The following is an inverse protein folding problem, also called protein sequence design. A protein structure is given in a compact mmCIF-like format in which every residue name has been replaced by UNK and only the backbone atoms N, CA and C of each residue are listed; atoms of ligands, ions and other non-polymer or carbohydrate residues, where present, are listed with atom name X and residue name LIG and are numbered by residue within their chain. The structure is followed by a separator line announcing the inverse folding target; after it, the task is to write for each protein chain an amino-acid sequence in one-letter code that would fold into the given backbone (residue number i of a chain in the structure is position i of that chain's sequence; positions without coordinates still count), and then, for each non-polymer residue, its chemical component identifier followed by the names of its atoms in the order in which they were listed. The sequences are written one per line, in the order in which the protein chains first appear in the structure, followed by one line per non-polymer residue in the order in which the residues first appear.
data_IF_384873571627
#
_entry.id   IF_384873571627
#
_cell.length_a   1.000
_cell.length_b   1.000
_cell.length_c   1.000
_cell.angle_alpha   90.00
_cell.angle_beta   90.00
_cell.angle_gamma   90.00
#
_symmetry.space_group_name_H-M   'P 1'
#
loop_
_entity.id
_entity.type
_entity.pdbx_description
1 polymer ?
#
# COMPACT_ATOMS: atom_id res chain seq x y z
N UNK A 1 -28.67 1.29 -52.68
CA UNK A 1 -28.80 1.23 -51.36
C UNK A 1 -27.31 1.39 -50.85
N UNK A 2 -26.86 2.42 -50.98
CA UNK A 2 -25.06 2.67 -50.02
C UNK A 2 -25.43 2.47 -48.62
N UNK A 3 -24.59 0.89 -48.10
CA UNK A 3 -24.31 1.01 -46.33
C UNK A 3 -24.17 2.53 -46.06
N UNK A 4 -24.35 2.87 -44.84
CA UNK A 4 -23.73 4.00 -44.09
C UNK A 4 -22.28 3.61 -44.16
N UNK A 5 -21.87 4.79 -43.43
CA UNK A 5 -20.41 4.17 -43.55
C UNK A 5 -20.33 4.48 -41.73
N UNK A 6 -19.68 3.90 -41.25
CA UNK A 6 -19.12 3.40 -39.86
C UNK A 6 -19.46 4.35 -38.75
N UNK A 7 -19.61 4.94 -37.99
CA UNK A 7 -18.92 5.99 -37.14
C UNK A 7 -17.37 5.66 -36.82
N UNK A 8 -17.14 7.51 -36.97
CA UNK A 8 -15.41 8.10 -36.59
C UNK A 8 -15.11 8.15 -35.10
N UNK A 9 -14.56 6.73 -35.38
CA UNK A 9 -13.67 6.58 -34.11
C UNK A 9 -12.76 7.74 -33.78
N UNK A 10 -13.59 8.34 -31.99
CA UNK A 10 -13.18 9.58 -31.84
C UNK A 10 -11.68 9.22 -31.83
N UNK A 11 -10.62 10.10 -31.65
CA UNK A 11 -9.27 10.14 -31.65
C UNK A 11 -9.37 10.43 -30.54
N UNK A 12 -8.15 9.81 -29.51
CA UNK A 12 -7.60 9.46 -28.04
C UNK A 12 -7.54 10.68 -27.52
N UNK A 13 -8.26 11.18 -27.00
CA UNK A 13 -7.87 12.66 -25.76
C UNK A 13 -6.26 13.06 -25.72
N UNK A 14 -6.06 14.17 -26.01
CA UNK A 14 -4.67 14.48 -26.02
C UNK A 14 -3.86 14.09 -24.72
N UNK A 15 -2.77 13.25 -24.76
CA UNK A 15 -1.86 13.42 -23.59
C UNK A 15 -1.21 14.62 -23.30
N UNK A 16 -1.28 15.01 -21.50
CA UNK A 16 -1.27 16.18 -20.98
C UNK A 16 0.49 16.17 -20.96
N UNK A 17 1.43 17.08 -21.35
CA UNK A 17 2.50 17.67 -21.09
C UNK A 17 2.42 18.50 -20.70
N UNK A 18 1.95 18.34 -19.00
CA UNK A 18 2.40 19.40 -18.08
C UNK A 18 3.10 18.44 -17.35
N UNK A 19 4.20 19.77 -16.56
CA UNK A 19 4.97 19.37 -15.57
C UNK A 19 3.39 18.85 -14.45
N UNK A 20 3.98 17.34 -13.89
CA UNK A 20 3.37 16.74 -13.37
C UNK A 20 3.41 16.67 -11.76
N UNK A 21 3.60 17.93 -11.63
CA UNK A 21 3.86 17.91 -10.11
C UNK A 21 2.47 17.46 -8.83
N UNK A 22 1.29 17.49 -9.73
CA UNK A 22 0.56 16.94 -8.91
C UNK A 22 0.38 15.08 -8.89
N UNK A 23 0.90 14.70 -9.51
CA UNK A 23 0.90 13.27 -9.94
C UNK A 23 2.18 12.90 -9.34
N UNK A 24 2.94 13.67 -8.69
CA UNK A 24 3.82 13.29 -7.71
C UNK A 24 3.64 13.72 -6.66
N UNK A 25 3.01 14.38 -6.09
CA UNK A 25 2.44 15.40 -4.77
C UNK A 25 1.20 15.09 -4.68
N UNK A 26 0.09 14.55 -3.73
CA UNK A 26 -0.89 14.73 -3.30
C UNK A 26 -1.10 15.29 -1.84
N UNK A 27 -2.25 16.13 -1.91
CA UNK A 27 -2.46 16.53 -1.00
C UNK A 27 -2.49 16.26 0.78
N UNK A 28 -1.18 15.58 1.05
CA UNK A 28 -1.08 14.85 2.24
C UNK A 28 -0.66 16.01 3.68
N UNK A 29 -0.17 17.19 3.14
CA UNK A 29 0.11 18.04 4.25
C UNK A 29 -1.23 18.77 4.88
N UNK A 30 -1.16 18.67 6.40
CA UNK A 30 -2.43 19.27 6.82
C UNK A 30 -3.11 20.84 6.30
N UNK A 31 -2.24 21.42 5.56
CA UNK A 31 -2.33 22.69 4.94
C UNK A 31 -2.81 22.55 3.23
N UNK A 32 -2.03 21.82 2.69
CA UNK A 32 -2.80 21.21 1.37
C UNK A 32 -3.99 20.63 1.57
N UNK A 33 -4.51 19.38 2.68
CA UNK A 33 -5.74 18.96 2.67
C UNK A 33 -6.51 20.23 2.94
N UNK A 34 -6.31 21.12 3.95
CA UNK A 34 -7.66 22.25 4.32
C UNK A 34 -7.82 23.14 3.01
N UNK A 35 -7.04 23.44 2.15
CA UNK A 35 -7.09 24.17 1.02
C UNK A 35 -8.26 22.90 0.40
N UNK A 36 -7.77 22.00 -0.36
CA UNK A 36 -8.15 20.50 -1.02
C UNK A 36 -9.93 20.79 -0.90
N UNK A 37 -10.14 20.82 0.72
CA UNK A 37 -11.45 20.35 1.20
C UNK A 37 -12.29 21.86 0.83
N UNK A 38 -11.72 22.69 1.57
CA UNK A 38 -12.73 24.07 0.81
C UNK A 38 -12.60 23.88 -0.60
N UNK A 39 -12.08 23.85 -1.23
CA UNK A 39 -12.16 23.60 -2.76
C UNK A 39 -13.20 22.78 -3.38
N UNK A 40 -13.54 21.93 -2.63
CA UNK A 40 -14.13 20.75 -3.01
C UNK A 40 -15.64 20.95 -2.41
N UNK A 41 -15.98 21.58 -0.89
CA UNK A 41 -17.46 22.23 -0.70
C UNK A 41 -18.00 22.96 -1.62
N UNK A 42 -17.17 23.56 -2.45
CA UNK A 42 -17.94 24.52 -3.48
C UNK A 42 -18.67 23.87 -4.30
N UNK A 43 -18.47 22.22 -4.99
CA UNK A 43 -19.18 21.86 -5.60
C UNK A 43 -20.38 20.90 -5.31
N UNK A 44 -21.17 19.96 -6.42
CA UNK A 44 -22.16 19.10 -6.11
C UNK A 44 -22.18 18.60 -4.51
N UNK A 45 -23.34 18.66 -4.28
CA UNK A 45 -23.36 18.57 -3.30
C UNK A 45 -24.56 17.18 -2.47
N UNK A 46 -24.69 16.50 -3.77
CA UNK A 46 -25.28 15.15 -4.57
C UNK A 46 -24.02 14.10 -4.38
N UNK A 47 -22.84 14.95 -4.74
CA UNK A 47 -21.60 13.93 -4.77
C UNK A 47 -20.92 13.82 -3.71
N UNK A 48 -20.15 12.04 -3.30
CA UNK A 48 -18.99 11.86 -2.38
C UNK A 48 -18.05 13.30 -2.56
N UNK A 49 -17.83 13.78 -1.48
CA UNK A 49 -16.97 15.17 -1.14
C UNK A 49 -15.41 13.93 -1.44
N UNK A 50 -15.13 14.40 -2.76
CA UNK A 50 -13.51 14.49 -3.05
C UNK A 50 -12.44 15.27 -2.81
N UNK A 51 -11.92 15.39 -2.43
CA UNK A 51 -10.04 16.32 -2.05
C UNK A 51 -9.97 16.97 -3.57
N UNK A 52 -10.04 18.46 -4.31
CA UNK A 52 -9.87 18.99 -4.98
C UNK A 52 -8.83 19.65 -4.70
N UNK A 53 -8.19 19.91 -6.08
CA UNK A 53 -6.67 21.39 -6.06
C UNK A 53 -7.41 22.17 -7.20
N UNK A 54 -7.13 23.02 -7.51
CA UNK A 54 -6.89 24.20 -8.57
C UNK A 54 -5.51 24.12 -8.75
N UNK A 55 -5.14 23.66 -9.84
CA UNK A 55 -3.94 24.39 -10.21
C UNK A 55 -4.18 25.39 -11.33
N UNK A 56 -3.74 26.40 -11.55
CA UNK A 56 -3.01 27.82 -12.62
C UNK A 56 -1.97 26.80 -13.13
N UNK A 57 -1.69 26.58 -14.33
CA UNK A 57 -0.31 26.25 -15.18
C UNK A 57 0.73 27.06 -15.45
N UNK A 58 -0.08 28.43 -14.74
CA UNK A 58 1.43 29.42 -14.75
C UNK A 58 2.08 29.99 -16.07
N UNK A 59 1.47 29.93 -17.26
CA UNK A 59 1.65 30.86 -18.35
C UNK A 59 0.29 31.81 -18.97
N UNK A 60 0.82 33.03 -19.43
CA UNK A 60 -0.20 33.65 -20.14
C UNK A 60 -0.61 32.81 -21.15
N UNK A 61 -1.85 33.18 -20.57
CA UNK A 61 -3.43 32.19 -21.76
C UNK A 61 -2.81 32.65 -22.73
N UNK A 62 -2.75 31.36 -23.75
CA UNK A 62 -2.94 31.76 -25.19
C UNK A 62 -4.19 31.91 -25.56
N UNK A 63 -4.02 33.44 -26.68
CA UNK A 63 -5.20 33.46 -27.03
C UNK A 63 -6.42 32.63 -27.89
N UNK A 64 -7.18 32.53 -27.32
CA UNK A 64 -8.49 31.44 -27.62
C UNK A 64 -7.99 30.75 -28.71
N UNK A 65 -7.53 29.37 -28.77
CA UNK A 65 -7.44 28.29 -29.60
C UNK A 65 -8.70 27.83 -30.14
N UNK A 66 -8.63 29.11 -31.09
CA UNK A 66 -9.78 28.46 -32.43
C UNK A 66 -8.84 27.64 -32.95
N UNK A 67 -9.56 26.64 -32.75
CA UNK A 67 -9.26 24.83 -33.70
C UNK A 67 -8.74 23.98 -32.36
N UNK A 68 -9.32 23.93 -31.27
CA UNK A 68 -9.63 22.64 -30.71
C UNK A 68 -9.20 21.23 -31.44
N UNK A 69 -10.27 21.34 -32.22
CA UNK A 69 -10.69 19.90 -33.29
C UNK A 69 -9.27 19.93 -34.43
N UNK A 70 -8.32 21.20 -34.74
CA UNK A 70 -7.30 21.20 -35.63
C UNK A 70 -6.11 20.54 -35.01
N UNK A 71 -6.07 20.53 -33.75
CA UNK A 71 -4.94 20.28 -32.93
C UNK A 71 -5.12 18.84 -32.78
N UNK A 72 -6.30 18.25 -32.57
CA UNK A 72 -6.70 17.19 -32.15
C UNK A 72 -6.18 16.10 -33.26
N UNK A 73 -6.76 16.50 -34.76
CA UNK A 73 -5.96 16.08 -35.74
C UNK A 73 -4.67 16.10 -36.60
N UNK A 74 -4.20 17.31 -36.33
CA UNK A 74 -3.09 16.86 -36.29
C UNK A 74 -1.76 16.28 -34.85
N UNK A 75 -2.57 15.98 -34.13
CA UNK A 75 -1.63 15.08 -33.34
C UNK A 75 -0.53 15.99 -32.14
N UNK A 76 -0.94 16.94 -32.42
CA UNK A 76 0.25 17.85 -31.09
C UNK A 76 -0.12 17.83 -30.01
N UNK A 77 0.82 17.84 -29.41
CA UNK A 77 0.34 18.24 -27.48
C UNK A 77 -0.06 18.92 -27.39
N UNK A 78 -1.23 18.73 -26.31
CA UNK A 78 -2.21 19.82 -26.66
C UNK A 78 -1.93 20.54 -24.77
N UNK A 79 -1.62 22.04 -24.80
CA UNK A 79 -1.69 22.55 -23.63
C UNK A 79 -2.86 22.90 -23.42
N UNK A 80 -3.48 22.57 -21.56
CA UNK A 80 -3.87 23.22 -21.25
C UNK A 80 -4.28 24.57 -20.82
N UNK A 81 -5.12 25.39 -21.46
CA UNK A 81 -5.48 26.37 -21.26
C UNK A 81 -6.60 27.21 -19.90
N UNK A 82 -5.81 27.62 -19.03
CA UNK A 82 -6.66 28.04 -17.89
C UNK A 82 -6.47 27.04 -16.88
N UNK A 83 -7.07 27.28 -15.73
CA UNK A 83 -6.73 26.74 -14.13
C UNK A 83 -7.13 25.12 -14.69
N UNK A 84 -6.78 24.29 -13.96
CA UNK A 84 -7.07 22.80 -13.98
C UNK A 84 -7.53 22.03 -12.62
N UNK A 85 -8.42 21.69 -12.41
CA UNK A 85 -9.42 20.96 -11.82
C UNK A 85 -8.59 19.34 -11.46
N UNK A 86 -8.07 19.48 -10.06
CA UNK A 86 -7.71 17.82 -10.39
C UNK A 86 -8.52 17.56 -8.86
N UNK A 87 -8.87 16.05 -9.42
CA UNK A 87 -9.85 15.57 -8.10
C UNK A 87 -9.35 14.22 -8.04
N UNK A 88 -8.88 13.90 -6.59
CA UNK A 88 -8.23 13.15 -6.29
C UNK A 88 -8.75 12.07 -5.63
N UNK A 89 -8.45 10.77 -5.34
CA UNK A 89 -9.34 9.34 -4.76
C UNK A 89 -9.35 9.08 -3.75
N UNK A 90 -8.65 10.90 -2.85
CA UNK A 90 -8.71 10.83 -1.10
C UNK A 90 -9.98 10.69 -0.88
N UNK A 91 -10.56 9.85 0.22
CA UNK A 91 -11.73 10.50 0.83
C UNK A 91 -11.53 11.33 2.25
N UNK A 92 -12.44 12.70 1.73
CA UNK A 92 -11.93 13.37 2.82
C UNK A 92 -12.38 13.14 4.17
N UNK A 93 -13.26 12.33 4.39
CA UNK A 93 -14.16 12.39 5.53
C UNK A 93 -13.01 10.98 6.48
N UNK A 94 -12.29 9.95 5.41
CA UNK A 94 -11.27 9.36 6.53
C UNK A 94 -9.90 10.03 6.54
N UNK A 95 -9.79 10.87 5.49
CA UNK A 95 -8.38 11.73 5.99
C UNK A 95 -8.44 12.95 6.80
N UNK A 96 -9.41 13.00 7.34
CA UNK A 96 -9.49 14.37 8.21
C UNK A 96 -9.44 12.94 10.06
N UNK A 97 -10.07 11.98 9.84
CA UNK A 97 -9.79 10.93 10.59
C UNK A 97 -8.70 10.72 10.99
N UNK A 98 -7.76 10.16 10.01
CA UNK A 98 -6.44 9.99 9.78
C UNK A 98 -5.61 11.09 10.90
N UNK A 99 -6.18 12.52 10.28
CA UNK A 99 -5.16 13.15 10.66
C UNK A 99 -5.82 13.74 12.40
N UNK A 100 -6.84 13.75 12.77
CA UNK A 100 -7.39 13.27 14.37
C UNK A 100 -7.10 12.78 15.19
N UNK A 101 -6.44 11.18 14.56
CA UNK A 101 -6.15 9.95 14.85
C UNK A 101 -4.53 10.11 15.43
N UNK A 102 -3.72 10.69 14.35
CA UNK A 102 -1.77 11.59 14.30
C UNK A 102 -2.30 12.47 15.55
N UNK A 103 -2.95 13.44 15.70
CA UNK A 103 -3.28 14.48 16.43
C UNK A 103 -3.38 14.01 18.19
N UNK A 104 -4.13 13.14 17.78
CA UNK A 104 -4.19 12.25 19.20
C UNK A 104 -2.91 11.54 20.00
N UNK A 105 -2.69 11.19 18.83
CA UNK A 105 -1.21 10.52 18.88
C UNK A 105 -0.18 11.33 19.12
N UNK A 106 -0.12 12.52 19.12
CA UNK A 106 0.68 13.51 19.33
C UNK A 106 2.02 13.22 18.28
N UNK A 107 1.72 12.40 17.35
CA UNK A 107 2.35 12.57 16.11
C UNK A 107 3.14 13.86 15.04
N UNK A 108 4.77 14.35 16.04
CA UNK A 108 5.13 15.27 15.25
C UNK A 108 5.47 15.04 13.50
N UNK A 109 6.32 13.94 13.57
CA UNK A 109 7.25 13.38 11.97
C UNK A 109 6.50 11.99 11.88
N UNK A 110 5.73 12.09 10.99
CA UNK A 110 4.82 10.43 10.31
C UNK A 110 4.13 10.49 9.19
N UNK A 111 3.53 9.11 8.60
CA UNK A 111 2.80 9.61 7.61
C UNK A 111 1.81 8.36 7.79
N UNK A 112 0.68 8.06 7.08
CA UNK A 112 0.16 7.01 7.44
C UNK A 112 -0.23 7.34 5.67
N UNK A 113 -0.73 5.91 5.50
CA UNK A 113 -1.63 5.81 3.94
C UNK A 113 -2.56 4.57 4.32
N UNK A 114 -3.61 5.02 3.63
CA UNK A 114 -4.70 3.76 3.58
C UNK A 114 -5.20 3.45 2.02
N UNK A 115 -5.27 2.42 1.87
CA UNK A 115 -5.46 2.12 0.30
C UNK A 115 -6.66 0.82 0.15
N UNK A 116 -7.10 0.87 -1.06
CA UNK A 116 -7.80 0.18 -1.05
C UNK A 116 -6.66 -1.25 -2.11
N UNK A 117 -6.08 -2.10 -1.65
CA UNK A 117 -5.22 -3.28 -1.76
C UNK A 117 -5.11 -3.34 -3.06
N UNK A 118 -6.94 -4.07 -3.58
CA UNK A 118 -7.06 -4.56 -4.46
C UNK A 118 -7.17 -3.98 -5.92
N UNK A 119 -6.55 -2.17 -6.11
CA UNK A 119 -6.94 -1.68 -6.77
C UNK A 119 -5.71 -0.75 -7.33
N UNK A 120 -5.02 -0.62 -5.72
CA UNK A 120 -3.88 0.55 -5.77
C UNK A 120 -4.35 1.95 -5.12
N UNK A 121 -5.74 1.92 -5.34
CA UNK A 121 -6.70 3.10 -4.97
C UNK A 121 -5.79 4.16 -3.69
N UNK A 122 -5.15 4.98 -3.28
CA UNK A 122 -5.18 5.50 -1.67
C UNK A 122 -6.68 6.17 -1.62
N UNK A 123 -6.59 6.20 -0.58
CA UNK A 123 -8.28 6.30 0.30
C UNK A 123 -7.82 7.95 1.03
N UNK A 124 -6.68 7.82 1.66
CA UNK A 124 -6.12 8.29 2.98
C UNK A 124 -4.34 8.85 2.36
N UNK A 125 -3.90 9.66 2.43
CA UNK A 125 -2.44 9.63 2.49
C UNK A 125 -2.06 10.94 3.41
N UNK A 126 -1.96 10.63 4.62
CA UNK A 126 -1.77 11.98 5.22
C UNK A 126 0.08 12.13 6.33
N UNK A 127 1.38 13.17 5.97
CA UNK A 127 1.61 13.73 6.37
C UNK A 127 2.17 14.58 7.29
N UNK A 128 2.68 14.40 9.04
CA UNK A 128 2.42 15.36 9.45
C UNK A 128 3.87 16.90 9.76
N UNK A 129 4.93 16.10 9.18
CA UNK A 129 5.77 16.57 8.83
C UNK A 129 7.07 16.64 7.75
N UNK A 130 6.46 17.02 6.26
CA UNK A 130 6.98 17.18 5.12
C UNK A 130 8.58 17.33 5.00
N UNK A 131 9.01 18.42 5.55
CA UNK A 131 10.45 18.72 5.57
C UNK A 131 11.39 17.84 6.34
N UNK A 132 10.98 17.43 7.41
CA UNK A 132 11.20 16.61 8.32
C UNK A 132 11.47 15.02 8.21
N UNK A 133 10.37 14.41 7.57
CA UNK A 133 10.44 13.13 7.17
C UNK A 133 9.54 13.46 5.53
N UNK A 134 10.05 13.73 4.47
CA UNK A 134 9.67 13.59 3.46
C UNK A 134 9.03 12.39 2.65
N UNK A 135 7.87 11.94 2.07
CA UNK A 135 7.25 11.14 2.41
C UNK A 135 7.44 10.30 0.85
N UNK A 136 8.12 11.02 0.00
CA UNK A 136 8.66 10.37 -1.34
C UNK A 136 10.11 9.64 -0.56
N UNK A 137 10.55 10.23 0.37
CA UNK A 137 12.24 9.68 0.50
C UNK A 137 11.90 7.76 0.90
N UNK A 138 12.88 7.19 0.88
CA UNK A 138 13.78 6.00 1.62
C UNK A 138 13.98 5.99 2.68
N UNK A 139 13.32 5.20 3.48
CA UNK A 139 13.53 4.93 4.82
C UNK A 139 14.22 3.67 5.33
N UNK A 140 14.86 2.98 6.32
CA UNK A 140 14.88 2.04 7.24
C UNK A 140 13.96 1.28 6.99
N UNK A 141 13.99 0.09 6.04
CA UNK A 141 12.32 -0.63 6.14
C UNK A 141 12.03 -1.49 7.77
N UNK A 142 13.29 -1.30 8.32
CA UNK A 142 13.34 -2.30 9.35
C UNK A 142 12.63 -3.67 9.47
N UNK A 143 11.65 -4.03 10.22
CA UNK A 143 11.61 -5.04 9.97
C UNK A 143 10.15 -5.69 9.37
N UNK A 144 10.26 -4.80 8.48
CA UNK A 144 8.96 -5.15 7.59
C UNK A 144 9.26 -5.96 6.20
N UNK A 145 10.69 -5.69 6.17
CA UNK A 145 11.37 -7.09 5.09
C UNK A 145 11.52 -7.76 5.47
N UNK A 146 11.13 -8.28 6.78
CA UNK A 146 10.31 -10.14 6.75
C UNK A 146 9.14 -10.18 6.25
N UNK A 147 8.50 -9.99 6.21
CA UNK A 147 7.30 -10.10 5.09
C UNK A 147 7.98 -10.94 3.34
N UNK A 148 8.98 -10.15 2.72
CA UNK A 148 9.70 -11.01 2.07
C UNK A 148 10.31 -11.79 1.65
N UNK A 149 11.27 -12.00 3.32
CA UNK A 149 11.79 -12.77 3.40
C UNK A 149 11.30 -14.33 3.95
N UNK A 150 9.75 -14.04 4.39
CA UNK A 150 8.87 -15.16 4.41
C UNK A 150 8.25 -15.42 3.28
N UNK A 151 8.25 -14.41 2.16
CA UNK A 151 7.64 -15.12 1.33
C UNK A 151 8.61 -16.19 0.29
N UNK A 152 10.06 -15.31 0.56
CA UNK A 152 10.70 -16.04 -0.24
C UNK A 152 11.30 -17.54 0.34
N UNK A 153 11.25 -17.55 1.48
CA UNK A 153 11.31 -18.83 2.79
C UNK A 153 10.08 -19.83 1.72
N UNK A 154 8.68 -19.74 1.75
CA UNK A 154 7.57 -20.32 1.32
C UNK A 154 7.87 -20.75 -0.18
N UNK A 155 8.87 -19.90 -1.18
CA UNK A 155 9.00 -20.31 -2.09
C UNK A 155 9.61 -21.17 -1.98
N UNK A 156 11.15 -21.64 -1.42
CA UNK A 156 12.32 -22.17 -1.65
C UNK A 156 11.64 -23.61 -1.11
N UNK A 157 11.26 -23.41 -0.45
CA UNK A 157 10.52 -24.93 0.17
C UNK A 157 9.32 -25.26 1.47
N UNK A 158 7.97 -25.07 0.38
CA UNK A 158 6.94 -24.83 1.16
C UNK A 158 6.70 -25.49 2.92
N UNK A 159 7.36 -26.93 2.70
CA UNK A 159 7.51 -27.71 3.86
C UNK A 159 8.49 -27.35 4.87
N UNK A 160 9.23 -26.33 4.52
CA UNK A 160 10.77 -26.17 5.43
C UNK A 160 10.23 -24.62 5.67
N UNK A 161 8.71 -23.94 5.53
CA UNK A 161 8.23 -23.29 6.40
C UNK A 161 7.81 -23.89 7.65
N UNK A 162 7.52 -24.87 7.71
CA UNK A 162 7.21 -25.21 9.03
C UNK A 162 8.16 -25.79 10.18
N UNK A 163 9.65 -25.76 9.03
CA UNK A 163 10.93 -26.25 10.11
C UNK A 163 11.52 -25.01 11.23
N UNK A 164 11.16 -25.64 12.07
CA UNK A 164 12.19 -24.64 13.64
C UNK A 164 13.27 -23.99 13.43
N UNK A 165 13.11 -22.93 13.95
CA UNK A 165 14.46 -22.13 13.98
C UNK A 165 14.98 -22.56 15.89
N UNK A 166 15.98 -22.20 15.88
CA UNK A 166 16.66 -22.77 17.02
C UNK A 166 17.56 -21.16 16.88
N UNK A 167 17.19 -20.52 18.37
CA UNK A 167 17.86 -19.32 18.96
C UNK A 167 17.77 -19.28 20.53
N UNK A 168 18.99 -18.03 20.95
CA UNK A 168 19.41 -18.24 22.16
C UNK A 168 19.63 -16.73 22.49
N UNK A 169 19.00 -16.25 23.88
CA UNK A 169 18.66 -15.38 24.26
C UNK A 169 17.96 -14.17 23.64
N UNK A 170 18.48 -12.77 23.60
CA UNK A 170 17.75 -12.37 23.26
C UNK A 170 17.34 -12.75 21.70
N UNK A 171 16.32 -12.68 21.37
CA UNK A 171 15.89 -12.82 19.75
C UNK A 171 16.03 -11.39 18.56
N UNK A 172 15.74 -10.40 19.03
CA UNK A 172 16.32 -9.13 18.46
C UNK A 172 18.07 -9.12 18.45
N UNK A 173 18.73 -9.73 19.02
CA UNK A 173 20.52 -9.22 19.21
C UNK A 173 20.74 -10.29 17.70
N UNK A 174 21.57 -9.94 17.04
CA UNK A 174 22.45 -10.76 15.59
C UNK A 174 23.54 -10.10 15.96
N UNK A 175 24.31 -11.24 15.83
CA UNK A 175 25.89 -11.20 16.17
C UNK A 175 26.25 -12.68 14.90
N UNK A 176 27.65 -12.49 14.78
CA UNK A 176 28.55 -13.55 13.71
C UNK A 176 27.87 -14.94 14.55
N UNK A 177 28.19 -15.26 15.77
CA UNK A 177 27.68 -16.93 16.59
C UNK A 177 26.44 -16.87 16.10
N UNK A 178 25.27 -15.63 15.84
CA UNK A 178 24.17 -16.13 15.98
C UNK A 178 23.50 -16.26 14.75
N UNK A 179 24.34 -16.01 13.79
CA UNK A 179 23.45 -16.78 12.33
C UNK A 179 23.61 -18.20 12.41
N UNK A 180 24.22 -18.91 12.81
CA UNK A 180 24.74 -20.39 12.60
C UNK A 180 23.31 -21.05 13.83
N UNK A 181 22.84 -21.99 13.59
CA UNK A 181 21.62 -22.81 14.46
C UNK A 181 22.63 -23.32 15.65
N UNK A 182 22.37 -22.75 17.20
CA UNK A 182 22.95 -23.59 18.03
C UNK A 182 22.58 -24.77 18.09
N UNK A 183 23.27 -25.52 19.13
CA UNK A 183 22.96 -27.07 19.91
C UNK A 183 21.44 -27.24 20.34
N UNK A 184 21.38 -26.35 21.11
CA UNK A 184 20.22 -26.02 21.88
C UNK A 184 19.66 -24.78 22.28
N UNK A 185 18.30 -24.53 22.48
CA UNK A 185 18.05 -23.18 22.64
C UNK A 185 16.34 -23.00 22.76
N UNK A 186 15.68 -21.94 22.40
CA UNK A 186 14.28 -22.09 21.86
C UNK A 186 14.12 -22.25 20.56
N UNK A 187 13.16 -22.90 20.59
CA UNK A 187 12.98 -22.89 18.99
C UNK A 187 11.86 -22.48 18.90
N UNK A 188 11.49 -21.58 17.56
CA UNK A 188 10.29 -20.68 17.22
C UNK A 188 10.27 -21.38 15.65
N UNK A 189 8.44 -21.53 14.64
CA UNK A 189 8.20 -21.50 13.24
C UNK A 189 8.48 -20.25 12.80
N UNK A 190 8.23 -20.33 11.52
CA UNK A 190 8.21 -19.29 10.59
C UNK A 190 7.01 -18.62 11.18
N UNK A 191 6.15 -18.94 11.30
CA UNK A 191 4.97 -17.84 11.79
C UNK A 191 5.25 -17.01 13.20
N UNK A 192 5.49 -17.68 14.16
CA UNK A 192 6.26 -17.29 15.60
C UNK A 192 7.31 -16.25 15.29
N UNK A 193 8.14 -16.70 14.59
CA UNK A 193 9.38 -15.82 14.26
C UNK A 193 8.63 -14.55 13.21
N UNK A 194 7.56 -14.45 12.48
CA UNK A 194 7.03 -13.31 12.00
C UNK A 194 6.30 -12.38 13.12
N UNK A 195 5.55 -13.16 13.86
CA UNK A 195 4.85 -12.47 14.59
C UNK A 195 5.19 -11.95 15.59
N UNK A 196 6.61 -12.35 15.92
CA UNK A 196 7.19 -11.88 17.09
C UNK A 196 8.53 -11.03 16.87
N UNK A 197 8.61 -11.18 15.64
CA UNK A 197 9.86 -10.10 14.47
C UNK A 197 11.21 -10.85 15.20
N UNK A 198 11.33 -11.88 15.09
CA UNK A 198 12.83 -12.74 15.71
C UNK A 198 14.02 -12.51 14.86
N UNK A 199 14.72 -11.77 15.11
CA UNK A 199 16.12 -11.34 14.12
C UNK A 199 16.77 -12.36 13.32
N UNK A 200 17.22 -13.08 15.10
CA UNK A 200 17.87 -14.51 14.55
C UNK A 200 17.36 -15.42 14.05
N UNK A 201 16.14 -15.78 13.61
CA UNK A 201 15.67 -17.33 12.78
C UNK A 201 16.03 -15.96 11.83
N UNK A 202 15.17 -14.85 11.26
CA UNK A 202 15.19 -14.30 9.86
C UNK A 202 16.43 -14.02 9.55
N UNK A 203 17.72 -13.93 10.58
CA UNK A 203 19.45 -13.74 9.61
C UNK A 203 19.89 -15.37 9.75
N UNK A 204 19.28 -16.61 10.46
CA UNK A 204 19.49 -17.67 9.90
C UNK A 204 19.13 -18.37 8.67
N UNK A 205 17.77 -17.92 8.38
CA UNK A 205 17.28 -18.16 6.83
C UNK A 205 17.90 -17.45 5.77
N UNK A 206 18.27 -16.09 6.42
CA UNK A 206 18.71 -15.79 5.07
C UNK A 206 20.20 -15.91 4.61
N UNK A 207 21.00 -16.34 5.49
CA UNK A 207 22.16 -17.01 5.37
C UNK A 207 22.23 -18.26 4.87
N UNK A 208 21.36 -19.22 5.44
CA UNK A 208 22.05 -20.74 5.38
C UNK A 208 20.42 -21.42 4.23
N UNK A 209 19.67 -20.65 3.90
CA UNK A 209 18.35 -20.84 2.92
C UNK A 209 18.36 -20.30 1.97
N UNK A 210 18.63 -18.89 1.94
CA UNK A 210 18.02 -18.35 0.47
C UNK A 210 18.87 -17.66 0.06
N UNK A 211 20.61 -17.33 0.60
CA UNK A 211 21.41 -16.60 0.54
C UNK A 211 20.66 -15.28 -0.27
N UNK A 212 22.05 -14.22 -0.96
CA UNK A 212 22.12 -13.09 -1.55
C UNK A 212 21.02 -12.70 -2.94
N UNK A 213 21.56 -13.61 -3.41
CA UNK A 213 20.51 -13.87 -4.83
C UNK A 213 19.07 -13.94 -4.99
N UNK A 214 18.71 -14.57 -4.09
CA UNK A 214 17.45 -15.39 -3.87
C UNK A 214 16.52 -13.85 -2.73
N UNK A 215 17.42 -13.04 -1.92
CA UNK A 215 16.77 -11.96 -1.61
C UNK A 215 16.77 -10.61 -2.49
N UNK A 216 17.60 -10.34 -3.15
CA UNK A 216 17.70 -9.34 -4.07
C UNK A 216 16.78 -9.71 -5.15
N UNK A 217 16.48 -11.21 -5.80
CA UNK A 217 16.03 -11.07 -6.77
C UNK A 217 14.27 -11.06 -5.88
N UNK A 218 14.04 -11.40 -4.61
CA UNK A 218 12.73 -11.00 -4.28
C UNK A 218 12.77 -9.72 -3.97
N UNK A 219 13.48 -8.59 -3.36
CA UNK A 219 13.39 -7.26 -3.21
C UNK A 219 12.82 -6.96 -4.69
N UNK A 220 13.47 -6.91 -5.95
CA UNK A 220 13.43 -6.23 -6.93
C UNK A 220 11.75 -7.05 -7.70
N UNK A 221 11.74 -8.07 -7.12
CA UNK A 221 10.52 -8.94 -7.94
C UNK A 221 8.98 -8.10 -7.21
N UNK A 222 9.34 -7.81 -5.85
CA UNK A 222 8.04 -6.68 -4.89
C UNK A 222 8.21 -5.52 -5.29
N UNK A 223 9.10 -5.07 -6.19
CA UNK A 223 8.99 -3.54 -6.64
C UNK A 223 9.76 -2.56 -5.61
N UNK A 224 10.76 -3.19 -4.67
CA UNK A 224 11.36 -2.50 -3.91
C UNK A 224 12.86 -1.50 -4.06
N UNK A 225 13.11 -1.84 -5.39
CA UNK A 225 14.68 -1.44 -6.05
C UNK A 225 13.76 -0.96 -6.89
N UNK A 226 12.55 -0.18 -7.59
CA UNK A 226 12.39 1.04 -8.51
C UNK A 226 11.05 1.34 -7.79
N UNK A 227 10.90 3.02 -8.40
CA UNK A 227 10.60 3.91 -7.98
C UNK A 227 8.99 3.36 -7.50
N UNK A 228 8.50 3.19 -6.55
CA UNK A 228 6.75 3.11 -6.70
C UNK A 228 5.59 3.49 -7.17
N UNK A 229 5.92 4.83 -7.36
CA UNK A 229 5.09 5.90 -8.25
C UNK A 229 6.45 7.00 -8.78
N UNK A 230 5.56 7.90 -9.63
CA UNK A 230 6.40 9.11 -9.91
C UNK A 230 6.79 10.01 -8.51
N UNK A 231 8.25 10.69 -8.97
CA UNK A 231 8.61 11.59 -7.26
C UNK A 231 8.64 10.83 -6.51
N UNK A 232 8.66 9.29 -6.44
CA UNK A 232 9.30 9.04 -5.38
C UNK A 232 10.55 8.23 -5.18
N UNK A 233 11.36 7.63 -4.52
CA UNK A 233 12.72 7.57 -4.46
C UNK A 233 12.86 5.89 -4.69
N UNK A 234 13.85 5.09 -5.42
CA UNK A 234 13.41 3.73 -5.72
C UNK A 234 13.58 3.64 -4.46
N UNK A 235 13.90 2.27 -3.93
CA UNK A 235 14.57 1.10 -2.86
C UNK A 235 15.85 0.87 -3.01
N UNK A 236 16.65 0.73 -2.02
CA UNK A 236 17.91 0.75 -1.57
C UNK A 236 17.95 -0.99 -1.29
N UNK A 237 19.07 -1.81 -1.42
CA UNK A 237 19.41 -3.38 -0.87
C UNK A 237 21.18 -2.11 -0.86
N UNK A 238 22.10 -2.43 0.40
CA UNK A 238 23.17 -2.13 0.78
C UNK A 238 23.78 -3.50 0.10
N UNK A 239 25.11 -3.03 -0.47
CA UNK A 239 26.17 -4.37 -0.51
C UNK A 239 26.30 -5.60 0.49
N UNK A 240 26.61 -6.86 0.13
CA UNK A 240 26.46 -7.70 1.31
C UNK A 240 27.99 -8.17 0.85
N UNK A 241 28.75 -7.74 2.14
CA UNK A 241 30.39 -8.25 2.23
C UNK A 241 30.42 -9.51 2.94
N UNK A 242 29.99 -9.30 4.24
CA UNK A 242 29.95 -10.86 5.14
C UNK A 242 28.67 -11.35 5.47
N UNK A 243 28.44 -12.75 5.72
CA UNK A 243 27.16 -13.29 6.35
C UNK A 243 26.60 -12.64 7.42
N UNK A 244 27.40 -11.46 8.25
CA UNK A 244 26.81 -10.48 9.23
C UNK A 244 25.44 -9.90 8.35
N UNK A 245 26.10 -9.20 6.88
CA UNK A 245 25.60 -8.30 6.28
C UNK A 245 24.29 -8.82 5.52
N UNK A 246 24.41 -10.45 5.32
CA UNK A 246 23.31 -11.18 4.45
C UNK A 246 21.99 -11.18 5.77
N UNK A 247 22.83 -11.89 6.86
CA UNK A 247 21.47 -12.01 8.20
C UNK A 247 20.91 -10.47 8.48
N UNK A 248 21.34 -9.42 8.46
CA UNK A 248 20.71 -8.01 8.95
C UNK A 248 19.70 -7.44 7.55
N UNK A 249 19.88 -8.31 6.27
CA UNK A 249 19.38 -7.02 5.02
C UNK A 249 18.12 -8.84 5.20
N UNK A 250 18.05 -9.58 5.33
CA UNK A 250 17.32 -10.53 5.10
C UNK A 250 16.26 -10.66 6.72
N UNK A 251 16.92 -9.78 7.72
CA UNK A 251 16.13 -9.90 9.48
C UNK A 251 15.89 -8.00 9.70
N UNK A 252 16.10 -6.96 8.54
CA UNK A 252 15.74 -5.91 8.53
C UNK A 252 16.80 -4.87 9.89
N UNK A 253 17.36 -5.32 10.07
CA UNK A 253 18.59 -4.65 11.21
C UNK A 253 19.57 -3.69 10.34
N UNK A 254 19.29 -4.11 9.06
CA UNK A 254 20.49 -2.77 8.33
C UNK A 254 20.29 -3.19 6.52
N UNK A 255 20.49 -2.43 5.52
CA UNK A 255 20.92 -2.70 4.27
C UNK A 255 19.23 -2.40 3.61
N UNK A 256 18.35 -2.48 4.08
CA UNK A 256 16.84 -2.15 2.89
C UNK A 256 16.66 -0.67 3.74
N UNK A 257 16.38 -0.26 2.44
CA UNK A 257 15.56 1.37 2.72
C UNK A 257 14.45 1.51 0.95
N UNK A 258 13.25 1.61 2.00
CA UNK A 258 12.52 2.04 0.73
C UNK A 258 11.27 3.38 1.30
N UNK A 259 10.44 3.56 0.73
CA UNK A 259 9.51 5.12 0.86
C UNK A 259 8.18 4.01 1.28
N UNK A 260 7.38 4.87 2.46
CA UNK A 260 5.89 4.39 2.56
C UNK A 260 5.64 4.18 1.84
N UNK A 261 5.06 4.70 0.29
CA UNK A 261 4.61 4.20 -0.84
C UNK A 261 4.97 2.48 -1.80
N UNK A 262 6.28 2.18 -1.06
CA UNK A 262 6.43 0.84 -1.58
C UNK A 262 5.72 -0.34 -0.12
N UNK A 263 5.85 -0.05 0.67
CA UNK A 263 5.05 -0.57 1.71
C UNK A 263 3.83 -0.70 1.92
N UNK A 264 2.80 0.25 0.95
CA UNK A 264 1.15 0.65 0.31
C UNK A 264 1.33 -0.80 -0.57
N UNK A 265 2.24 -0.48 -1.54
CA UNK A 265 1.97 -1.24 -2.76
C UNK A 265 2.18 -2.87 -2.13
N UNK A 266 3.33 -3.43 -1.26
CA UNK A 266 3.18 -4.66 -0.34
C UNK A 266 1.64 -5.19 0.13
N UNK A 267 0.91 -4.19 0.23
CA UNK A 267 -0.94 -4.58 1.12
C UNK A 267 -1.67 -4.98 -0.46
N UNK A 268 -1.07 -4.63 -1.75
CA UNK A 268 -1.70 -5.39 -2.86
C UNK A 268 -0.99 -6.79 -3.43
N UNK A 269 0.40 -7.26 -2.86
CA UNK A 269 0.74 -8.50 -3.10
C UNK A 269 0.45 -9.09 -2.12
N UNK A 270 0.15 -8.76 -1.01
CA UNK A 270 -0.26 -9.39 0.53
C UNK A 270 -1.61 -10.10 0.25
N UNK A 271 -2.75 -9.04 -0.69
CA UNK A 271 -4.19 -9.20 -1.05
C UNK A 271 -3.95 -10.12 -2.37
N UNK A 272 -3.72 -10.24 -3.08
CA UNK A 272 -3.79 -11.08 -4.31
C UNK A 272 -2.51 -11.99 -4.47
N UNK A 273 -1.40 -11.86 -4.26
CA UNK A 273 -0.19 -11.81 -4.73
C UNK A 273 0.66 -10.90 -5.95
N UNK A 274 -0.37 -10.31 -6.30
CA UNK A 274 0.44 -9.10 -7.40
C UNK A 274 0.72 -7.73 -6.94
N UNK A 275 1.55 -7.27 -7.44
CA UNK A 275 2.04 -6.20 -7.00
C UNK A 275 1.26 -4.52 -8.08
N UNK A 276 0.20 -4.21 -7.71
CA UNK A 276 -0.46 -3.00 -8.18
C UNK A 276 0.36 -1.43 -7.96
N UNK A 277 0.45 -0.67 -8.78
CA UNK A 277 0.77 0.54 -8.47
C UNK A 277 -0.17 1.55 -7.66
N UNK A 278 0.53 1.77 -6.42
CA UNK A 278 -0.39 2.42 -6.03
C UNK A 278 -0.77 4.51 -6.63
N UNK A 279 -1.71 4.81 -6.71
CA UNK A 279 -2.21 5.94 -7.44
C UNK A 279 -3.71 7.04 -6.44
N UNK A 280 -3.34 8.37 -6.95
CA UNK A 280 -4.66 9.27 -6.40
C UNK A 280 -5.02 10.27 -6.70
N UNK A 281 -4.38 9.95 -8.45
CA UNK A 281 -5.33 11.10 -8.77
C UNK A 281 -6.47 10.51 -9.55
N UNK A 282 -7.76 10.69 -9.64
CA UNK A 282 -9.19 9.92 -10.26
C UNK A 282 -9.11 10.62 -11.52
N UNK A 283 -9.34 12.27 -11.49
CA UNK A 283 -10.07 12.57 -12.27
C UNK A 283 -9.05 14.04 -13.01
N UNK A 284 -8.25 14.29 -13.96
CA UNK A 284 -8.26 16.33 -14.06
C UNK A 284 -9.16 16.70 -15.64
N UNK A 285 -9.59 18.17 -15.08
CA UNK A 285 -10.68 18.66 -15.69
C UNK A 285 -10.04 19.83 -16.20
N UNK A 286 -10.24 20.70 -16.96
CA UNK A 286 -9.99 22.09 -17.80
C UNK A 286 -10.82 22.88 -17.36
N UNK A 287 -10.54 24.40 -17.92
CA UNK A 287 -12.09 25.11 -17.04
C UNK A 287 -13.15 24.70 -18.05
N UNK A 288 -13.21 24.69 -19.15
CA UNK A 288 -14.34 23.71 -20.39
C UNK A 288 -15.13 23.04 -19.46
N UNK A 289 -14.87 22.23 -18.60
CA UNK A 289 -15.29 20.60 -17.35
C UNK A 289 -15.34 19.27 -18.71
N UNK A 290 -13.82 19.25 -19.51
CA UNK A 290 -13.90 18.54 -20.16
C UNK A 290 -12.45 17.93 -19.77
N UNK A 291 -12.54 16.53 -19.34
CA UNK A 291 -11.70 15.84 -18.50
C UNK A 291 -10.57 15.16 -19.74
N UNK A 292 -9.45 15.33 -18.98
CA UNK A 292 -7.99 15.00 -19.49
C UNK A 292 -7.98 13.54 -19.30
N UNK A 293 -6.72 13.12 -20.51
CA UNK A 293 -6.50 11.75 -20.42
C UNK A 293 -5.01 11.91 -18.90
N UNK A 294 -5.43 10.95 -18.38
CA UNK A 294 -4.02 10.85 -16.94
C UNK A 294 -3.22 9.72 -18.13
N UNK A 295 -2.05 9.71 -17.80
CA UNK A 295 -0.99 8.60 -18.06
C UNK A 295 -1.80 7.02 -17.84
N UNK A 296 -1.57 6.66 -18.63
CA UNK A 296 -1.98 5.00 -18.64
C UNK A 296 -0.76 4.07 -17.02
N UNK A 297 -1.72 3.56 -16.16
CA UNK A 297 -1.02 3.16 -14.68
C UNK A 297 -0.39 2.31 -15.34
N UNK A 298 0.80 1.56 -14.85
CA UNK A 298 1.38 0.20 -15.15
C UNK A 298 0.14 -1.16 -14.81
N UNK A 299 0.23 -1.89 -15.66
CA UNK A 299 -0.11 -3.41 -15.71
C UNK A 299 0.01 -4.01 -14.14
N UNK A 300 -0.77 -4.27 -13.53
CA UNK A 300 -0.71 -5.36 -12.61
C UNK A 300 0.47 -6.15 -12.74
N UNK A 301 1.51 -7.05 -11.99
CA UNK A 301 2.29 -7.75 -12.21
C UNK A 301 2.16 -9.10 -11.11
N UNK A 302 2.09 -10.28 -11.46
CA UNK A 302 2.70 -11.07 -10.35
C UNK A 302 3.92 -11.02 -9.70
N UNK A 303 3.77 -11.43 -8.34
CA UNK A 303 5.12 -11.44 -7.64
C UNK A 303 5.20 -12.72 -6.83
N UNK A 304 4.06 -13.52 -6.19
CA UNK A 304 3.92 -14.23 -5.39
C UNK A 304 2.97 -15.22 -5.98
N UNK A 305 2.30 -16.68 -5.74
CA UNK A 305 1.09 -17.40 -5.66
C UNK A 305 0.14 -16.35 -5.45
N UNK A 306 -1.43 -16.79 -5.40
CA UNK A 306 -2.27 -16.35 -4.31
C UNK A 306 -2.26 -17.24 -3.04
N UNK A 307 -2.19 -18.65 -3.02
CA UNK A 307 -1.37 -19.32 -1.94
C UNK A 307 -0.77 -18.72 -0.76
N UNK A 308 0.68 -18.43 -1.31
CA UNK A 308 1.80 -17.75 -0.48
C UNK A 308 1.24 -16.45 0.25
N UNK A 309 0.70 -15.56 -0.35
CA UNK A 309 -0.07 -14.72 -0.22
C UNK A 309 -1.15 -14.93 0.84
N UNK A 310 -2.08 -15.76 0.50
CA UNK A 310 -3.16 -16.47 2.01
C UNK A 310 -2.16 -17.11 3.30
N UNK A 311 -0.93 -17.55 2.77
CA UNK A 311 -1.04 -18.03 3.78
C UNK A 311 0.25 -17.39 4.51
N UNK A 312 1.15 -15.79 4.17
CA UNK A 312 1.33 -14.68 4.72
C UNK A 312 0.34 -13.96 5.23
N UNK A 313 -0.56 -14.12 4.90
CA UNK A 313 -1.55 -13.40 5.39
C UNK A 313 -2.31 -14.04 6.57
N UNK A 314 -2.43 -15.00 7.00
CA UNK A 314 -2.58 -15.86 7.74
C UNK A 314 -1.72 -16.20 9.34
N UNK A 315 -0.63 -16.23 8.89
CA UNK A 315 0.70 -15.93 9.70
C UNK A 315 0.85 -14.49 10.42
N UNK A 316 0.81 -13.26 9.29
CA UNK A 316 0.65 -11.77 9.82
C UNK A 316 -0.70 -11.93 10.91
N UNK A 317 -1.70 -12.81 10.56
CA UNK A 317 -2.48 -12.42 12.03
C UNK A 317 -2.12 -12.07 13.08
N UNK A 318 -1.07 -13.42 13.30
CA UNK A 318 -0.56 -13.71 14.31
C UNK A 318 0.00 -12.28 15.50
N UNK A 319 1.17 -11.58 14.57
CA UNK A 319 1.63 -10.35 15.32
C UNK A 319 0.03 -9.84 15.23
N UNK A 320 -0.34 -9.44 15.52
CA UNK A 320 -1.82 -8.55 16.06
C UNK A 320 -2.45 -9.43 17.14
N UNK A 321 -3.21 -11.17 17.46
CA UNK A 321 -3.37 -11.45 18.16
C UNK A 321 -2.35 -11.68 19.54
N UNK A 322 -0.92 -12.06 19.15
CA UNK A 322 -0.23 -12.59 19.73
C UNK A 322 1.18 -12.87 19.91
N UNK A 323 1.61 -11.50 18.66
CA UNK A 323 3.02 -11.30 18.11
C UNK A 323 3.05 -9.90 18.95
N UNK A 324 4.23 -9.14 18.42
CA UNK A 324 4.62 -7.71 18.42
C UNK A 324 3.41 -6.65 18.16
N UNK A 325 2.35 -6.82 17.83
CA UNK A 325 1.43 -5.37 17.81
C UNK A 325 0.01 -5.97 19.06
N UNK A 326 -0.14 -6.96 19.52
CA UNK A 326 -0.76 -7.25 20.22
C UNK A 326 -1.93 -6.47 21.22
N UNK A 327 -1.02 -5.71 21.67
CA UNK A 327 -1.43 -4.52 23.08
C UNK A 327 -2.24 -3.38 21.74
N UNK A 328 -1.97 -3.09 20.79
CA UNK A 328 -2.06 -2.22 20.11
C UNK A 328 -3.83 -2.49 19.31
N UNK A 329 -3.89 -4.01 19.24
CA UNK A 329 -5.38 -4.06 18.81
C UNK A 329 -6.16 -4.88 19.49
N UNK A 330 -5.90 -4.52 21.03
CA UNK A 330 -6.65 -4.61 22.34
C UNK A 330 -7.29 -3.23 23.13
N UNK A 331 -8.12 -3.35 23.28
CA UNK A 331 -9.07 -2.60 24.76
C UNK A 331 -8.32 -2.58 25.56
N UNK A 332 -8.43 -1.95 26.42
CA UNK A 332 -7.15 -2.10 27.68
C UNK A 332 -8.21 -3.08 29.19
N UNK A 333 -9.55 -3.33 28.62
CA UNK A 333 -9.99 -4.82 29.30
C UNK A 333 -9.97 -5.44 28.22
N UNK A 334 -8.73 -5.76 27.15
CA UNK A 334 -8.41 -7.05 26.86
C UNK A 334 -9.31 -7.28 25.73
N UNK A 335 -10.43 -6.75 24.94
CA UNK A 335 -11.21 -7.12 23.85
C UNK A 335 -10.69 -6.19 22.72
N UNK A 336 -11.16 -7.37 21.29
CA UNK A 336 -10.15 -7.00 20.67
C UNK A 336 -10.93 -4.97 20.09
N UNK A 337 -10.09 -4.62 19.36
CA UNK A 337 -10.53 -2.53 19.09
C UNK A 337 -11.42 -2.90 17.94
N UNK A 338 -10.96 -4.11 16.84
CA UNK A 338 -11.74 -4.44 15.72
C UNK A 338 -13.05 -5.33 15.95
N UNK A 339 -13.98 -5.68 16.52
CA UNK A 339 -14.87 -7.12 16.98
C UNK A 339 -14.79 -7.41 15.91
N UNK A 340 -15.00 -8.93 15.07
CA UNK A 340 -15.50 -9.88 14.37
C UNK A 340 -14.22 -9.60 12.59
N UNK A 341 -13.56 -8.39 12.75
CA UNK A 341 -12.32 -8.50 12.01
C UNK A 341 -11.15 -8.82 11.91
N UNK A 342 -10.26 -9.88 11.62
CA UNK A 342 -9.10 -9.67 11.66
C UNK A 342 -8.14 -9.48 11.00
N UNK A 343 -6.89 -8.97 11.41
CA UNK A 343 -5.83 -7.94 10.72
C UNK A 343 -5.10 -8.71 10.94
N UNK A 344 -4.06 -8.56 9.15
CA UNK A 344 -2.73 -9.31 9.31
C UNK A 344 -2.15 -8.32 9.17
N UNK A 345 -0.92 -8.40 9.83
CA UNK A 345 0.35 -6.68 9.88
C UNK A 345 1.49 -7.48 10.82
N UNK A 346 2.54 -6.36 10.19
CA UNK A 346 3.79 -6.17 10.46
C UNK A 346 4.19 -5.26 11.04
N UNK A 347 5.11 -5.35 12.47
CA UNK A 347 5.51 -4.30 12.96
C UNK A 347 7.15 -3.72 12.46
N UNK A 348 7.91 -2.83 12.33
CA UNK A 348 9.17 -2.45 12.27
C UNK A 348 9.66 -1.54 12.80
N UNK A 349 11.16 -1.76 13.56
CA UNK A 349 11.44 -0.36 14.54
C UNK A 349 13.28 -0.88 13.92
N UNK A 350 13.58 0.62 14.05
CA UNK A 350 15.04 0.55 13.96
C UNK A 350 15.30 1.81 14.41
N UNK A 351 16.36 2.44 14.90
CA UNK A 351 17.25 3.29 14.92
C UNK A 351 18.13 3.84 13.51
N UNK A 352 17.74 4.80 13.46
CA UNK A 352 18.56 5.52 11.99
C UNK A 352 19.31 7.15 12.07
N UNK A 353 19.52 6.99 11.57
CA UNK A 353 20.56 8.58 10.81
C UNK A 353 20.25 9.78 10.50
N UNK A 354 19.77 9.52 9.68
CA UNK A 354 19.04 10.22 7.95
C UNK A 354 17.21 10.59 8.09
N UNK A 355 16.65 10.92 8.56
CA UNK A 355 16.72 11.75 9.85
C UNK A 355 17.16 11.14 10.69
N UNK A 356 17.89 11.43 11.85
CA UNK A 356 18.06 11.00 13.30
C UNK A 356 16.97 10.51 14.13
N UNK A 357 16.79 9.13 14.32
CA UNK A 357 15.54 8.84 15.23
C UNK A 357 15.13 7.60 15.36
N UNK A 358 14.36 7.14 15.77
CA UNK A 358 13.73 5.53 15.72
C UNK A 358 12.75 5.33 14.81
N UNK A 359 13.07 4.89 13.90
CA UNK A 359 11.94 4.81 12.75
C UNK A 359 10.61 3.39 13.31
N UNK A 360 9.48 3.97 13.24
CA UNK A 360 8.93 2.84 13.86
C UNK A 360 7.22 2.63 12.88
N UNK A 361 7.83 1.59 12.28
CA UNK A 361 6.69 0.89 10.86
C UNK A 361 5.22 0.27 11.78
N UNK A 362 4.09 0.72 10.82
CA UNK A 362 3.02 -0.63 11.03
C UNK A 362 2.41 -0.85 9.60
N UNK A 363 2.87 -1.62 9.11
CA UNK A 363 1.76 -2.46 7.77
C UNK A 363 0.84 -3.47 8.19
N UNK A 364 -0.22 -3.73 7.46
CA UNK A 364 -1.49 -4.80 7.63
C UNK A 364 -2.31 -4.42 6.60
N UNK A 365 -3.45 -5.29 6.44
CA UNK A 365 -4.34 -5.47 5.61
C UNK A 365 -5.50 -6.56 6.48
N UNK A 366 -6.85 -5.52 6.27
CA UNK A 366 -8.00 -6.17 6.64
C UNK A 366 -8.89 -6.13 6.02
N UNK A 367 -10.17 -6.92 5.86
CA UNK A 367 -10.07 -8.28 6.78
C UNK A 367 -9.11 -9.32 6.18
N UNK A 368 -8.82 -10.17 6.94
CA UNK A 368 -7.58 -11.14 6.54
C UNK A 368 -7.75 -12.23 5.63
N UNK A 369 -8.74 -12.40 5.43
CA UNK A 369 -8.92 -13.51 4.29
C UNK A 369 -9.21 -12.65 2.70
N UNK A 370 -10.49 -11.35 2.64
CA UNK A 370 -10.20 -10.88 1.84
C UNK A 370 -10.20 -9.26 1.70
N UNK A 371 -9.08 -8.67 1.76
CA UNK A 371 -8.58 -8.10 2.48
C UNK A 371 -9.34 -6.76 1.25
N UNK A 372 -10.07 -5.49 2.01
CA UNK A 372 -10.20 -4.25 1.01
C UNK A 372 -9.48 -3.00 2.18
N UNK A 373 -9.23 -3.35 2.91
CA UNK A 373 -8.18 -2.17 3.40
C UNK A 373 -6.48 -2.10 3.64
N UNK A 374 -5.79 -1.45 3.32
CA UNK A 374 -4.32 -1.77 3.56
C UNK A 374 -4.17 -0.36 4.81
N UNK A 375 -3.50 -0.67 5.05
CA UNK A 375 -2.56 0.73 6.17
C UNK A 375 -1.74 0.99 6.38
N UNK A 376 -0.63 1.92 6.21
CA UNK A 376 0.60 1.94 6.48
C UNK A 376 0.88 2.98 6.96
N UNK A 377 2.01 3.15 8.62
CA UNK A 377 1.96 3.95 9.46
C UNK A 377 3.75 3.93 9.40
N UNK A 378 4.52 4.71 8.95
CA UNK A 378 5.81 5.50 9.66
C UNK A 378 5.73 6.67 10.72
N UNK A 379 6.53 6.43 11.61
CA UNK A 379 6.41 7.84 12.54
C UNK A 379 8.26 7.65 12.55
N UNK A 380 8.61 8.95 12.95
CA UNK A 380 10.19 9.03 13.17
C UNK A 380 9.58 9.68 14.54
N UNK A 381 10.68 8.63 15.48
CA UNK A 381 10.14 9.03 17.27
C UNK A 381 11.22 9.78 17.63
N UNK A 382 11.57 11.41 18.38
CA UNK A 382 12.81 11.77 19.12
C UNK A 382 12.65 10.85 20.59
N UNK A 383 12.66 11.50 21.53
CA UNK A 383 12.92 11.57 23.22
C UNK A 383 11.68 10.99 23.25
N UNK A 384 10.45 11.50 23.10
CA UNK A 384 9.31 11.88 23.72
C UNK A 384 8.53 10.41 22.91
N UNK A 385 7.76 9.47 23.28
CA UNK A 385 7.25 8.23 22.67
C UNK A 385 5.42 8.27 23.44
N UNK A 386 4.75 8.80 22.26
CA UNK A 386 3.56 8.71 22.97
C UNK A 386 2.72 7.72 22.12
N UNK A 387 2.16 7.28 21.01
CA UNK A 387 1.75 6.14 20.35
C UNK A 387 2.71 5.61 19.46
N UNK A 388 2.25 4.35 19.46
CA UNK A 388 2.70 3.34 18.60
C UNK A 388 1.90 3.18 17.46
N UNK A 389 3.17 3.06 16.19
CA UNK A 389 2.64 3.32 14.66
C UNK A 389 1.63 2.16 14.64
N UNK A 390 1.31 0.77 15.22
CA UNK A 390 0.48 -0.12 15.90
C UNK A 390 -0.58 0.36 16.24
N UNK A 391 -0.87 1.35 17.28
CA UNK A 391 -1.86 2.19 17.59
C UNK A 391 -2.28 3.02 16.92
N UNK A 392 -1.80 3.51 16.04
CA UNK A 392 -2.29 4.76 14.96
C UNK A 392 -3.24 3.53 14.07
N UNK A 393 -2.27 2.66 13.28
CA UNK A 393 -2.54 1.91 12.84
C UNK A 393 -4.09 1.27 13.01
N UNK A 394 -3.87 0.54 14.63
CA UNK A 394 -5.34 0.08 14.45
C UNK A 394 -6.43 1.04 15.01
N UNK A 395 -6.15 1.97 15.28
CA UNK A 395 -7.56 2.89 15.34
C UNK A 395 -7.57 3.85 13.72
N UNK A 396 -7.22 3.35 13.14
CA UNK A 396 -7.30 3.59 11.20
C UNK A 396 -7.93 2.52 10.79
N UNK A 397 -7.88 1.31 11.21
CA UNK A 397 -8.73 0.13 11.31
C UNK A 397 -10.29 0.45 11.86
N UNK A 398 -10.31 0.71 12.82
CA UNK A 398 -11.21 1.03 13.43
C UNK A 398 -12.12 1.80 13.18
N UNK A 399 -11.74 2.94 12.66
CA UNK A 399 -12.36 4.25 11.91
C UNK A 399 -12.35 3.60 10.39
N UNK A 400 -12.48 2.69 9.76
CA UNK A 400 -12.48 2.39 8.74
C UNK A 400 -13.72 1.18 8.87
N UNK A 401 -13.60 0.55 9.36
CA UNK A 401 -14.85 -1.10 9.97
C UNK A 401 -15.84 -0.95 11.22
N UNK A 402 -15.65 0.46 11.51
CA UNK A 402 -16.53 0.49 12.72
C UNK A 402 -17.06 1.61 12.86
N UNK A 403 -18.39 2.05 13.30
CA UNK A 403 -19.61 2.80 12.92
C UNK A 403 -19.97 2.76 14.93
N UNK A 404 -19.79 3.40 15.57
CA UNK A 404 -19.67 3.27 17.03
C UNK A 404 -19.62 2.38 17.64
N UNK A 405 -20.54 1.26 18.20
CA UNK A 405 -20.12 0.25 18.82
C UNK A 405 -20.49 -1.12 17.66
N UNK A 406 -20.85 -0.76 16.39
CA UNK A 406 -20.93 -1.65 15.72
C UNK A 406 -19.31 -1.78 14.52
N UNK A 407 -19.03 -3.04 14.70
CA UNK A 407 -17.40 -3.56 13.82
C UNK A 407 -18.35 -4.19 12.64
N UNK A 408 -17.76 -4.28 11.06
CA UNK A 408 -18.53 -4.46 9.81
C UNK A 408 -17.18 -4.64 8.47
N UNK A 409 -17.23 -5.69 7.77
CA UNK A 409 -16.32 -5.68 6.97
C UNK A 409 -16.82 -4.85 6.00
N UNK A 410 -18.12 -4.85 5.90
CA UNK A 410 -18.95 -4.18 4.60
C UNK A 410 -18.35 -2.21 4.42
N UNK A 411 -18.64 -2.19 6.21
CA UNK A 411 -18.66 -0.77 6.37
C UNK A 411 -17.24 0.09 5.70
N UNK A 412 -16.10 -0.51 5.17
CA UNK A 412 -14.93 -0.42 4.79
C UNK A 412 -15.62 0.13 2.90
N UNK A 413 -16.77 -0.53 2.27
CA UNK A 413 -17.34 -0.21 1.51
C UNK A 413 -17.61 1.54 0.72
N UNK A 414 -17.87 2.06 1.83
CA UNK A 414 -18.15 3.73 2.09
C UNK A 414 -17.19 4.27 1.47
N UNK A 415 -15.63 3.90 1.35
CA UNK A 415 -14.47 4.60 1.45
C UNK A 415 -14.24 3.70 -0.08
N UNK A 416 -13.90 2.62 -0.08
CA UNK A 416 -13.63 1.53 -1.32
C UNK A 416 -14.75 2.03 -2.56
N UNK A 417 -15.64 1.99 -2.78
CA UNK A 417 -16.87 2.47 -3.58
C UNK A 417 -16.66 1.06 -4.37
N UNK A 418 -18.01 0.86 -5.20
CA UNK A 418 -18.07 0.29 -6.22
C UNK A 418 -17.73 1.06 -7.74
N UNK A 419 -16.15 0.99 -7.91
CA UNK A 419 -16.28 2.13 -9.15
C UNK A 419 -16.49 2.23 -10.20
N UNK A 420 -17.51 2.64 -11.13
CA UNK A 420 -18.35 1.96 -12.01
C UNK A 420 -17.57 1.95 -13.42
N UNK A 421 -17.52 0.75 -13.77
CA UNK A 421 -16.92 -0.08 -14.86
C UNK A 421 -15.31 -0.60 -14.35
N UNK A 422 -14.94 -0.52 -13.37
CA UNK A 422 -14.04 -1.62 -12.71
C UNK A 422 -14.31 -2.95 -12.24
N UNK A 423 -14.40 -3.59 -13.39
CA UNK A 423 -14.10 -5.03 -13.34
C UNK A 423 -12.58 -5.59 -12.60
N UNK A 424 -12.53 -5.22 -11.72
CA UNK A 424 -11.25 -6.23 -10.94
C UNK A 424 -10.64 -7.41 -11.09
N UNK A 425 -9.48 -7.81 -11.22
CA UNK A 425 -9.34 -8.92 -12.32
C UNK A 425 -10.01 -10.36 -10.76
N UNK A 426 -10.98 -10.85 -11.68
CA UNK A 426 -12.03 -12.29 -11.02
C UNK A 426 -10.77 -12.55 -10.56
N UNK A 427 -11.44 -13.07 -8.96
CA UNK A 427 -11.06 -14.08 -8.28
C UNK A 427 -10.75 -14.83 -8.75
N UNK A 428 -9.87 -16.02 -8.69
CA UNK A 428 -9.87 -17.68 -9.83
C UNK A 428 -10.76 -17.94 -9.30
N UNK A 429 -11.51 -18.19 -7.75
CA UNK A 429 -12.96 -18.77 -7.23
C UNK A 429 -13.94 -18.25 -8.55
N UNK A 430 -14.13 -17.26 -8.94
CA UNK A 430 -15.07 -16.55 -9.69
C UNK A 430 -15.32 -17.53 -11.10
N UNK A 431 -13.57 -17.77 -11.40
CA UNK A 431 -14.13 -18.53 -13.06
C UNK A 431 -14.50 -19.90 -12.61
N UNK A 432 -14.14 -20.47 -11.89
CA UNK A 432 -14.42 -21.74 -11.12
C UNK A 432 -16.28 -21.97 -10.92
N UNK A 433 -16.69 -20.49 -10.80
CA UNK A 433 -18.23 -20.82 -10.39
C UNK A 433 -18.76 -20.58 -11.62
N UNK A 434 -18.01 -19.78 -12.76
CA UNK A 434 -18.73 -19.52 -14.41
C UNK A 434 -18.24 -20.82 -14.71
N UNK A 435 -17.40 -21.48 -14.75
CA UNK A 435 -17.08 -23.07 -15.48
C UNK A 435 -18.32 -24.07 -14.98
N UNK A 436 -18.96 -23.96 -13.69
CA UNK A 436 -20.04 -24.49 -13.35
C UNK A 436 -21.42 -24.44 -13.72
N UNK A 437 -21.59 -22.83 -14.02
CA UNK A 437 -22.83 -22.31 -15.02
C UNK A 437 -23.00 -23.22 -16.81
N UNK A 438 -21.61 -22.94 -17.18
CA UNK A 438 -21.65 -23.63 -18.61
C UNK A 438 -21.76 -24.72 -18.56
N UNK A 439 -21.95 -25.92 -17.33
CA UNK A 439 -21.81 -26.93 -17.28
C UNK A 439 -23.16 -27.86 -17.52
N UNK A 440 -24.65 -26.90 -17.03
CA UNK A 440 -25.47 -27.10 -17.02
C UNK A 440 -25.94 -27.70 -18.33
N UNK A 441 -26.73 -29.37 -18.58
CA UNK A 441 -27.11 -29.34 -20.02
C UNK A 441 -28.87 -28.53 -20.17
N UNK A 442 -28.94 -28.52 -21.78
CA UNK A 442 -30.37 -27.31 -22.00
C UNK A 442 -31.23 -28.28 -21.05
N UNK A 443 -32.47 -28.03 -20.94
CA UNK A 443 -33.80 -28.30 -20.25
C UNK A 443 -34.60 -29.32 -21.66
N UNK A 444 -34.56 -30.56 -21.18
CA UNK A 444 -35.24 -31.27 -22.39
C UNK A 444 -36.17 -30.71 -22.94
N UNK A 445 -36.82 -31.07 -23.88
CA UNK A 445 -37.74 -30.00 -24.60
C UNK A 445 -39.24 -30.91 -24.66
N UNK A 446 -39.92 -30.60 -23.98
CA UNK A 446 -41.08 -31.34 -24.36
C UNK A 446 -41.68 -32.50 -25.51
N UNK A 447 -41.89 -33.73 -24.78
CA UNK A 447 -42.37 -34.91 -25.82
C UNK A 447 -43.88 -34.29 -26.41
N UNK A 448 -43.99 -34.87 -27.61
CA UNK A 448 -44.73 -34.73 -28.59
C UNK A 448 -46.49 -35.16 -27.70
#
# INVERSE_FOLDING_TARGET
MTRPAPPAVSAPPPLLEVESAWLEDPPRSKARFEKARTESSSFDPSAKPRLVEWLDPGGAAPAAVAGWDEAIEAGAPFRASGPLRIEYTLDEALTEKVWRIMRKGRVDRGQVIVIDPRTGRLLAYVSADEEGLPANRAYPSASIVKVLTAAAMLEVDPDQSDSTCVYRGNKYRVNRRRLDRPSSGRESDLEAALATSNNQCFSQWAVHVLGEEKLRSTLRRFGWLNPPAPGHEAGRAEAVETRLDLGRLGSGLDGVRVTPLHVAALTSVLTGGRWIEPWWVDRVVDSHGRSLALPERADSREVISSEIADRLRTMLVSTTKRGTAKSAFRTRRGRPLVPGIEIAGKTGNLSGRDPSGRYEWFMGVAPAKNPTIGVVVLQLQGHLWWAKSSELAANVFKATFCEGKRCDAELASRFTGDLPGFEGPMLISDLDALDALESEPPPAAPAP
#
